data_IF_134901538970
#
_entry.id   IF_134901538970
#
_cell.length_a   1.000
_cell.length_b   1.000
_cell.length_c   1.000
_cell.angle_alpha   90.00
_cell.angle_beta   90.00
_cell.angle_gamma   90.00
#
_symmetry.space_group_name_H-M   'P 1'
#
loop_
_entity.id
_entity.type
_entity.pdbx_description
1 polymer ?
#
# COMPACT_ATOMS: atom_id res chain seq x y z
N UNK A 1 6.45 -21.16 13.37
CA UNK A 1 6.24 -20.48 14.22
C UNK A 1 7.03 -19.56 14.51
N UNK A 2 7.09 -18.61 14.20
CA UNK A 2 8.01 -17.55 15.35
C UNK A 2 7.06 -16.43 15.94
N UNK A 3 6.85 -16.55 17.05
CA UNK A 3 6.36 -15.81 17.53
C UNK A 3 7.45 -13.94 17.54
N UNK A 4 6.99 -13.33 17.46
CA UNK A 4 7.36 -11.99 16.17
C UNK A 4 7.84 -11.07 17.49
N UNK A 5 7.60 -11.48 18.85
CA UNK A 5 8.24 -11.30 20.40
C UNK A 5 9.51 -11.99 20.74
N UNK A 6 9.97 -13.33 20.14
CA UNK A 6 11.25 -13.65 20.21
C UNK A 6 12.31 -12.87 19.55
N UNK A 7 12.23 -12.60 18.24
CA UNK A 7 13.61 -12.41 17.01
C UNK A 7 14.45 -11.52 17.74
N UNK A 8 13.99 -10.59 18.28
CA UNK A 8 14.88 -9.36 19.00
C UNK A 8 16.19 -10.67 20.00
N UNK A 9 15.65 -11.38 20.44
CA UNK A 9 16.15 -12.12 21.34
C UNK A 9 17.32 -13.19 20.54
N UNK A 10 17.25 -13.84 20.01
CA UNK A 10 17.64 -14.34 19.02
C UNK A 10 18.67 -14.10 17.79
N UNK A 11 18.44 -12.50 17.60
CA UNK A 11 19.19 -11.88 16.62
C UNK A 11 20.16 -11.34 17.93
N UNK A 12 19.56 -10.61 18.74
CA UNK A 12 21.14 -10.05 19.48
C UNK A 12 22.34 -11.19 20.26
N UNK A 13 21.35 -12.78 20.20
CA UNK A 13 22.26 -13.80 20.72
C UNK A 13 22.79 -14.24 19.39
N UNK A 14 22.33 -14.09 17.87
CA UNK A 14 23.28 -14.21 16.89
C UNK A 14 24.65 -13.36 16.52
N UNK A 15 24.43 -11.86 16.96
CA UNK A 15 24.98 -10.98 16.73
C UNK A 15 25.93 -11.00 17.68
N UNK A 16 25.56 -11.27 19.05
CA UNK A 16 26.73 -11.06 20.00
C UNK A 16 27.36 -12.82 19.98
N UNK A 17 27.09 -13.59 19.56
CA UNK A 17 27.93 -14.86 19.08
C UNK A 17 28.74 -14.47 17.87
N UNK A 18 28.63 -13.53 16.86
CA UNK A 18 29.20 -13.15 15.80
C UNK A 18 30.43 -12.42 16.26
N UNK A 19 30.17 -11.60 16.98
CA UNK A 19 31.04 -10.26 17.83
C UNK A 19 32.55 -11.14 18.38
N UNK A 20 31.72 -12.41 19.40
CA UNK A 20 32.53 -12.91 20.23
C UNK A 20 33.66 -13.63 19.31
N UNK A 21 33.38 -13.90 18.34
CA UNK A 21 33.88 -14.92 17.29
C UNK A 21 34.89 -14.06 17.11
N UNK A 22 34.51 -12.47 15.76
CA UNK A 22 35.57 -12.10 15.42
C UNK A 22 36.38 -11.31 16.33
N UNK A 23 35.99 -10.83 17.39
CA UNK A 23 37.09 -10.21 18.79
C UNK A 23 37.74 -11.26 19.20
N UNK A 24 37.29 -12.58 19.34
CA UNK A 24 38.26 -13.82 19.63
C UNK A 24 39.39 -13.42 18.56
N UNK A 25 39.01 -13.89 17.55
CA UNK A 25 39.83 -13.98 16.45
C UNK A 25 41.31 -12.72 16.50
N UNK A 26 40.56 -11.51 16.43
CA UNK A 26 41.81 -10.63 16.23
C UNK A 26 42.37 -10.79 17.64
N UNK A 27 41.89 -11.14 18.58
CA UNK A 27 42.75 -11.28 19.82
C UNK A 27 43.90 -12.46 19.77
N UNK A 28 43.50 -13.37 19.30
CA UNK A 28 44.66 -14.74 18.95
C UNK A 28 45.75 -13.70 18.33
N UNK A 29 44.97 -13.03 16.92
CA UNK A 29 46.39 -12.72 15.91
C UNK A 29 47.01 -11.44 16.84
N UNK A 30 46.32 -10.52 17.64
CA UNK A 30 47.57 -9.69 18.28
C UNK A 30 48.67 -10.81 19.33
N UNK A 31 47.85 -11.57 19.91
CA UNK A 31 48.71 -12.11 21.29
C UNK A 31 49.58 -13.51 19.87
N UNK A 32 49.28 -13.49 18.92
CA UNK A 32 50.26 -14.32 17.95
C UNK A 32 51.55 -13.24 17.62
N UNK A 33 51.19 -12.25 17.14
CA UNK A 33 52.29 -11.02 17.12
C UNK A 33 52.77 -10.57 18.30
N UNK A 34 51.97 -10.61 19.46
CA UNK A 34 53.25 -10.18 20.85
C UNK A 34 54.15 -11.30 21.04
N UNK A 35 53.94 -12.47 20.80
CA UNK A 35 54.85 -13.70 21.06
C UNK A 35 56.14 -13.58 19.48
N UNK A 36 55.97 -12.92 18.56
CA UNK A 36 56.63 -13.06 17.61
C UNK A 36 57.85 -12.02 17.65
N UNK A 37 57.26 -10.81 18.41
CA UNK A 37 57.81 -9.85 18.50
C UNK A 37 58.48 -9.92 19.83
N UNK A 38 58.17 -10.37 20.26
CA UNK A 38 59.14 -11.35 21.79
C UNK A 38 60.41 -11.96 21.56
N UNK A 39 59.78 -13.18 20.42
CA UNK A 39 61.00 -13.98 19.65
C UNK A 39 61.91 -13.64 18.83
N UNK A 40 61.78 -11.85 18.69
CA UNK A 40 62.69 -11.30 17.32
C UNK A 40 63.27 -10.08 18.44
N UNK A 41 63.09 -9.97 19.43
CA UNK A 41 63.89 -9.27 20.29
C UNK A 41 63.61 -7.92 20.40
N UNK A 42 61.97 -7.61 19.44
CA UNK A 42 61.71 -6.16 19.25
C UNK A 42 60.42 -6.01 19.61
N UNK A 43 60.18 -6.11 21.07
CA UNK A 43 58.72 -5.80 21.83
C UNK A 43 59.08 -4.87 22.93
N UNK A 44 59.51 -3.35 22.02
CA UNK A 44 59.45 -2.24 22.65
C UNK A 44 58.88 -1.03 22.21
N UNK A 45 58.94 -0.05 22.65
CA UNK A 45 58.27 1.39 22.28
C UNK A 45 56.91 1.24 21.70
N UNK A 46 56.64 2.01 20.82
CA UNK A 46 55.42 2.18 20.61
C UNK A 46 54.47 0.79 20.44
N UNK A 47 54.96 0.22 19.38
CA UNK A 47 54.32 -1.05 19.14
C UNK A 47 53.71 -2.24 20.07
N UNK A 48 55.08 -2.08 21.21
CA UNK A 48 54.31 -2.87 22.56
C UNK A 48 53.10 -2.54 22.84
N UNK A 49 53.55 -0.86 23.18
CA UNK A 49 52.03 -0.22 23.54
C UNK A 49 50.67 -0.32 22.69
N UNK A 50 50.68 -0.32 21.52
CA UNK A 50 49.47 -0.72 20.86
C UNK A 50 49.41 -1.84 20.88
N UNK A 51 49.93 -3.34 20.69
CA UNK A 51 49.88 -4.74 21.04
C UNK A 51 49.09 -4.96 22.39
N UNK A 52 49.56 -4.27 23.38
CA UNK A 52 49.02 -4.56 24.53
C UNK A 52 47.52 -3.84 24.61
N UNK A 53 47.35 -2.70 24.04
CA UNK A 53 46.39 -1.98 24.36
C UNK A 53 45.21 -2.67 23.87
N UNK A 54 45.61 -3.17 22.35
CA UNK A 54 44.71 -3.98 22.01
C UNK A 54 44.24 -5.61 22.31
N UNK A 55 45.25 -5.84 22.78
CA UNK A 55 45.40 -7.75 23.86
C UNK A 55 44.17 -7.13 24.66
N UNK A 56 44.07 -5.67 25.71
CA UNK A 56 43.38 -5.72 26.86
C UNK A 56 42.12 -5.26 26.14
N UNK A 57 41.90 -4.35 25.31
CA UNK A 57 40.27 -4.10 24.88
C UNK A 57 39.88 -5.26 24.08
N UNK A 58 40.92 -6.17 23.43
CA UNK A 58 39.66 -6.97 23.14
C UNK A 58 39.39 -8.35 24.28
N UNK A 59 39.98 -8.44 25.11
CA UNK A 59 40.37 -9.02 26.31
C UNK A 59 38.95 -8.69 26.81
N UNK A 60 38.16 -7.22 27.20
CA UNK A 60 37.44 -6.75 27.83
C UNK A 60 36.43 -7.14 26.89
N UNK A 61 36.28 -7.36 25.44
CA UNK A 61 35.25 -7.13 24.28
C UNK A 61 34.89 -8.28 24.52
N UNK A 62 36.03 -9.97 24.22
CA UNK A 62 35.75 -10.56 24.29
C UNK A 62 34.96 -10.95 25.62
N UNK A 63 34.74 -10.71 26.62
CA UNK A 63 33.94 -10.72 28.30
C UNK A 63 32.64 -10.82 27.67
N UNK A 64 32.53 -9.37 27.56
CA UNK A 64 31.38 -8.55 27.84
C UNK A 64 30.24 -9.49 26.43
N UNK A 65 30.80 -9.62 24.75
CA UNK A 65 30.19 -10.52 24.07
C UNK A 65 30.11 -11.98 24.61
N UNK A 66 30.93 -12.31 25.47
CA UNK A 66 30.04 -13.73 25.77
C UNK A 66 29.21 -13.38 26.77
N UNK A 67 29.52 -12.95 27.97
CA UNK A 67 28.11 -12.59 29.30
C UNK A 67 27.02 -12.05 28.20
N UNK A 68 27.04 -11.14 26.93
CA UNK A 68 25.95 -10.87 26.02
C UNK A 68 25.29 -12.44 25.77
N UNK A 69 26.05 -12.85 24.99
CA UNK A 69 25.75 -14.15 24.28
C UNK A 69 25.06 -14.70 25.25
N UNK A 70 25.60 -15.34 26.91
CA UNK A 70 25.62 -16.24 27.28
C UNK A 70 23.79 -16.13 28.47
N UNK A 71 23.91 -14.74 28.47
CA UNK A 71 22.46 -13.46 28.84
C UNK A 71 21.30 -14.07 28.03
N UNK A 72 21.50 -13.64 26.74
CA UNK A 72 20.13 -14.39 25.72
C UNK A 72 19.86 -15.56 25.66
N UNK A 73 21.16 -16.69 25.38
CA UNK A 73 20.97 -17.63 25.71
C UNK A 73 19.99 -18.43 26.65
N UNK A 74 20.20 -17.86 27.89
CA UNK A 74 19.81 -18.52 29.20
C UNK A 74 17.83 -17.81 29.24
N UNK A 75 17.83 -16.55 28.60
CA UNK A 75 16.57 -15.78 28.22
C UNK A 75 15.83 -17.00 27.39
N UNK A 76 16.78 -17.60 25.91
CA UNK A 76 15.59 -17.83 25.04
C UNK A 76 15.51 -19.34 25.66
N UNK A 77 16.37 -19.90 26.49
CA UNK A 77 16.15 -21.59 27.30
C UNK A 77 15.03 -21.01 28.05
N UNK A 78 15.07 -20.29 29.02
CA UNK A 78 13.69 -19.68 30.30
C UNK A 78 12.47 -19.59 29.07
N UNK A 79 12.14 -19.24 27.88
CA UNK A 79 11.22 -18.65 26.78
C UNK A 79 10.68 -19.94 26.47
N UNK A 80 11.46 -20.53 25.96
CA UNK A 80 11.28 -22.46 25.24
C UNK A 80 10.63 -22.92 26.60
N UNK A 81 11.26 -22.86 27.93
CA UNK A 81 10.84 -23.62 29.12
C UNK A 81 9.13 -23.46 29.43
N UNK A 82 9.39 -22.16 29.34
CA UNK A 82 7.70 -21.57 29.86
C UNK A 82 7.08 -21.41 28.70
N UNK A 83 7.20 -21.82 27.43
CA UNK A 83 6.19 -21.76 26.16
C UNK A 83 5.72 -23.41 26.09
N UNK A 84 4.73 -23.33 26.33
CA UNK A 84 3.93 -24.58 26.26
C UNK A 84 3.83 -25.37 24.88
N UNK A 85 4.57 -24.98 23.65
CA UNK A 85 4.64 -24.99 22.28
C UNK A 85 3.14 -25.67 21.92
N UNK A 86 1.89 -25.98 22.92
CA UNK A 86 0.83 -25.86 22.19
C UNK A 86 0.17 -24.63 21.88
N UNK A 87 -0.65 -24.56 20.36
CA UNK A 87 -1.45 -23.99 20.62
C UNK A 87 -1.35 -22.26 20.16
N UNK A 88 -0.52 -21.84 19.38
CA UNK A 88 -0.26 -20.36 18.89
C UNK A 88 -0.94 -20.11 18.04
N UNK A 89 -1.33 -21.17 17.17
CA UNK A 89 -2.30 -20.64 15.40
C UNK A 89 -3.23 -21.66 15.67
N UNK A 90 -4.01 -20.43 16.93
CA UNK A 90 -5.83 -21.09 16.64
C UNK A 90 -6.78 -20.31 15.58
N UNK A 91 -5.79 -18.73 14.90
CA UNK A 91 -6.44 -18.07 14.01
C UNK A 91 -6.63 -18.54 12.96
N UNK A 92 -7.83 -18.55 12.72
CA UNK A 92 -9.17 -19.56 11.95
C UNK A 92 -9.80 -18.51 11.08
N UNK A 93 -9.53 -18.48 9.53
CA UNK A 93 -10.97 -18.37 9.08
C UNK A 93 -11.78 -19.32 9.07
N UNK A 94 -13.38 -18.44 9.00
CA UNK A 94 -14.24 -19.06 9.16
C UNK A 94 -14.83 -19.28 7.63
N UNK A 95 -15.69 -20.27 7.37
CA UNK A 95 -16.21 -20.44 5.77
C UNK A 95 -16.20 -18.88 4.96
N UNK A 96 -16.14 -19.04 3.96
CA UNK A 96 -16.49 -17.74 3.14
C UNK A 96 -18.04 -17.67 3.44
N UNK A 97 -18.82 -16.64 3.61
CA UNK A 97 -20.17 -16.26 3.50
C UNK A 97 -19.82 -15.17 1.90
N UNK A 98 -20.42 -16.06 0.63
CA UNK A 98 -20.83 -15.26 -0.66
C UNK A 98 -21.21 -13.71 0.01
N UNK A 99 -20.79 -12.96 -1.29
CA UNK A 99 -21.20 -11.85 -0.99
C UNK A 99 -22.43 -11.33 -1.72
N UNK A 100 -23.35 -11.14 -0.96
CA UNK A 100 -24.81 -11.05 -1.62
C UNK A 100 -25.32 -9.85 -1.92
N UNK A 101 -24.81 -8.69 -1.74
CA UNK A 101 -24.65 -7.26 -2.14
C UNK A 101 -24.83 -7.57 -3.69
N UNK A 102 -25.16 -6.49 -4.40
CA UNK A 102 -25.79 -6.23 -5.66
C UNK A 102 -24.60 -5.05 -6.07
N UNK A 103 -24.62 -4.66 -7.17
CA UNK A 103 -24.31 -3.38 -7.41
C UNK A 103 -25.23 -2.49 -7.29
N UNK A 104 -24.47 -1.47 -6.50
CA UNK A 104 -25.20 -0.45 -6.40
C UNK A 104 -24.99 1.45 -6.92
N UNK A 105 -25.26 1.59 -7.93
CA UNK A 105 -24.54 2.75 -8.92
C UNK A 105 -24.82 4.28 -8.27
N UNK A 106 -26.19 3.61 -8.07
CA UNK A 106 -26.58 5.35 -6.71
C UNK A 106 -26.55 5.73 -6.08
N UNK A 107 -25.61 4.17 -4.73
CA UNK A 107 -24.65 4.83 -3.73
C UNK A 107 -22.92 5.12 -4.54
N UNK A 108 -22.70 4.63 -5.07
CA UNK A 108 -21.52 5.18 -5.84
C UNK A 108 -21.50 6.57 -6.45
N UNK A 109 -22.86 6.94 -7.04
CA UNK A 109 -22.99 8.30 -7.65
C UNK A 109 -23.39 8.94 -6.67
N UNK A 110 -24.30 9.01 -5.29
CA UNK A 110 -24.22 9.90 -4.02
C UNK A 110 -22.52 10.17 -3.60
N UNK A 111 -21.68 9.29 -3.28
CA UNK A 111 -20.38 8.94 -3.22
C UNK A 111 -19.59 10.27 -3.87
N UNK A 112 -19.70 10.21 -5.44
CA UNK A 112 -18.98 11.36 -6.51
C UNK A 112 -19.61 12.47 -5.93
N UNK A 113 -21.33 12.61 -5.77
CA UNK A 113 -21.52 13.94 -5.67
C UNK A 113 -20.79 14.88 -4.29
N UNK A 114 -20.78 13.91 -2.98
CA UNK A 114 -20.35 14.70 -2.27
C UNK A 114 -19.15 15.13 -2.12
N UNK A 115 -18.31 15.85 -3.47
CA UNK A 115 -17.29 16.38 -4.00
C UNK A 115 -17.02 17.20 -5.09
N UNK A 116 -16.55 18.80 -5.08
CA UNK A 116 -17.30 19.79 -5.82
C UNK A 116 -16.82 18.97 -7.41
N UNK A 117 -15.23 18.39 -7.47
CA UNK A 117 -14.57 18.11 -8.32
C UNK A 117 -15.22 16.64 -9.10
N UNK A 118 -15.67 15.41 -7.94
CA UNK A 118 -16.16 14.74 -9.15
C UNK A 118 -17.67 14.05 -9.26
N UNK A 119 -18.58 15.20 -8.23
CA UNK A 119 -19.79 15.52 -8.93
C UNK A 119 -20.48 15.32 -10.36
N UNK A 120 -19.43 16.40 -10.97
CA UNK A 120 -19.34 16.45 -12.52
C UNK A 120 -19.38 15.41 -13.30
N UNK A 121 -18.82 14.03 -12.79
CA UNK A 121 -18.72 12.85 -13.14
C UNK A 121 -19.23 11.82 -12.59
N UNK A 122 -20.36 12.29 -11.58
CA UNK A 122 -21.09 11.33 -11.25
C UNK A 122 -22.23 10.72 -12.54
N UNK A 123 -21.81 9.74 -12.77
CA UNK A 123 -21.99 8.39 -13.42
C UNK A 123 -21.52 7.08 -13.74
N UNK A 124 -20.96 6.49 -12.18
CA UNK A 124 -20.02 5.33 -11.95
C UNK A 124 -20.50 3.91 -12.85
N UNK A 125 -21.65 4.04 -13.49
CA UNK A 125 -21.97 2.99 -14.19
C UNK A 125 -21.18 2.85 -15.76
N UNK A 126 -21.02 4.14 -16.82
CA UNK A 126 -20.19 4.78 -17.90
C UNK A 126 -18.82 3.96 -17.05
N UNK A 127 -18.35 4.06 -16.03
CA UNK A 127 -16.63 3.56 -15.92
C UNK A 127 -16.37 2.84 -15.67
N UNK A 128 -17.50 1.94 -14.43
CA UNK A 128 -17.54 0.26 -13.96
C UNK A 128 -17.65 -0.73 -15.64
N UNK A 129 -16.00 -1.24 -15.33
CA UNK A 129 -15.89 -2.39 -16.33
C UNK A 129 -16.60 -3.75 -15.49
N UNK A 130 -17.02 -4.21 -16.48
CA UNK A 130 -17.78 -5.93 -16.15
C UNK A 130 -16.27 -6.71 -15.32
N UNK A 131 -16.55 -6.92 -14.41
CA UNK A 131 -15.39 -7.71 -13.78
C UNK A 131 -15.43 -9.69 -13.46
N UNK A 132 -14.61 -10.55 -14.10
CA UNK A 132 -14.46 -11.70 -13.81
C UNK A 132 -14.91 -12.33 -12.32
N UNK A 133 -16.09 -13.05 -12.55
CA UNK A 133 -16.74 -13.58 -11.20
C UNK A 133 -15.24 -14.36 -10.69
N UNK A 134 -15.13 -14.25 -9.26
CA UNK A 134 -13.83 -14.68 -8.60
C UNK A 134 -14.48 -15.48 -7.58
N UNK A 135 -14.32 -16.90 -7.22
CA UNK A 135 -14.45 -17.49 -6.28
C UNK A 135 -14.40 -17.15 -4.76
N UNK A 136 -13.24 -16.04 -4.23
CA UNK A 136 -12.78 -15.89 -3.41
C UNK A 136 -13.79 -14.19 -3.20
N UNK A 137 -14.04 -13.26 -3.80
CA UNK A 137 -15.20 -12.56 -3.13
C UNK A 137 -16.10 -13.21 -2.42
N UNK A 138 -16.37 -12.23 -1.26
CA UNK A 138 -17.13 -12.34 0.00
C UNK A 138 -16.18 -11.65 1.20
N UNK A 139 -16.88 -12.15 2.15
CA UNK A 139 -17.20 -12.12 3.81
C UNK A 139 -16.17 -12.94 4.28
N UNK A 140 -15.08 -13.03 5.21
CA UNK A 140 -14.76 -13.73 6.11
C UNK A 140 -14.24 -13.22 7.18
N UNK A 141 -15.24 -14.52 8.38
CA UNK A 141 -15.12 -14.11 9.69
C UNK A 141 -13.25 -14.18 9.94
N UNK A 142 -12.91 -13.84 10.27
CA UNK A 142 -11.53 -13.14 10.79
C UNK A 142 -11.20 -13.61 13.17
N UNK A 143 -10.83 -14.17 13.36
CA UNK A 143 -10.32 -14.48 15.10
C UNK A 143 -8.72 -13.97 14.62
N UNK A 144 -8.61 -12.59 15.13
CA UNK A 144 -7.25 -11.96 15.35
C UNK A 144 -6.81 -12.44 16.61
N UNK A 145 -5.88 -13.53 16.39
CA UNK A 145 -5.82 -13.80 18.19
C UNK A 145 -4.14 -12.83 18.38
N UNK A 146 -4.05 -12.87 19.76
CA UNK A 146 -3.53 -11.86 20.64
C UNK A 146 -2.33 -12.40 20.60
N UNK A 147 -1.03 -13.41 19.93
CA UNK A 147 -0.25 -13.97 20.01
C UNK A 147 1.12 -13.79 20.69
N UNK A 148 1.05 -12.27 20.23
CA UNK A 148 2.06 -10.73 20.29
C UNK A 148 2.22 -10.67 21.78
N UNK A 149 0.98 -9.69 22.62
CA UNK A 149 0.76 -9.59 24.32
C UNK A 149 0.94 -11.19 24.65
N UNK A 150 0.32 -12.65 24.38
CA UNK A 150 1.02 -13.72 25.39
C UNK A 150 2.48 -14.23 24.89
N UNK A 151 2.76 -13.60 23.45
CA UNK A 151 4.42 -13.23 23.49
C UNK A 151 5.46 -12.45 24.84
N UNK A 152 4.51 -11.17 24.70
CA UNK A 152 5.26 -10.11 25.41
C UNK A 152 5.09 -10.19 27.04
N UNK A 153 3.98 -11.14 27.36
CA UNK A 153 3.87 -11.54 28.81
C UNK A 153 4.91 -12.67 29.10
N UNK A 154 5.12 -13.85 28.24
CA UNK A 154 6.16 -14.33 28.43
C UNK A 154 7.68 -14.18 28.67
N UNK A 155 8.38 -12.81 28.03
CA UNK A 155 8.80 -11.85 28.15
C UNK A 155 9.25 -11.60 29.49
N UNK A 156 8.17 -11.04 29.96
CA UNK A 156 8.28 -10.47 31.45
C UNK A 156 8.30 -11.34 32.57
N UNK A 157 7.54 -12.80 32.20
CA UNK A 157 7.91 -13.58 33.35
C UNK A 157 9.59 -13.84 32.97
N UNK A 158 10.00 -14.14 31.60
CA UNK A 158 11.60 -14.74 31.78
C UNK A 158 12.41 -13.42 32.68
N UNK A 159 12.22 -12.28 32.23
CA UNK A 159 13.06 -11.24 33.37
C UNK A 159 12.95 -11.42 34.57
N UNK A 160 11.72 -11.60 35.16
CA UNK A 160 11.22 -11.64 36.39
C UNK A 160 12.49 -12.88 37.06
N UNK A 161 11.96 -14.31 36.30
CA UNK A 161 12.84 -15.31 36.99
C UNK A 161 14.21 -15.29 36.94
N UNK A 162 14.92 -14.66 35.69
CA UNK A 162 16.56 -14.36 35.90
C UNK A 162 16.31 -13.78 37.34
N UNK A 163 15.76 -12.16 37.56
CA UNK A 163 16.00 -11.73 38.99
C UNK A 163 15.41 -12.62 40.12
N UNK A 164 14.75 -12.93 40.22
CA UNK A 164 13.93 -14.30 41.03
C UNK A 164 15.35 -15.35 41.45
N UNK A 165 16.28 -15.58 40.37
CA UNK A 165 17.14 -16.63 40.12
C UNK A 165 16.89 -18.20 40.52
N UNK A 166 15.48 -18.18 40.35
CA UNK A 166 14.93 -19.70 40.71
C UNK A 166 14.49 -20.29 39.30
N UNK A 167 14.74 -21.67 39.30
CA UNK A 167 14.69 -22.93 38.71
C UNK A 167 13.20 -22.47 38.28
N UNK A 168 12.36 -22.48 36.83
CA UNK A 168 11.07 -23.04 36.49
C UNK A 168 10.96 -24.15 36.07
N UNK A 169 9.55 -25.06 36.52
CA UNK A 169 9.02 -26.42 35.88
C UNK A 169 7.67 -26.66 34.99
N UNK A 170 7.13 -25.44 35.09
CA UNK A 170 6.16 -25.52 34.85
C UNK A 170 5.84 -24.28 33.51
N UNK A 171 5.01 -24.83 32.41
CA UNK A 171 4.93 -23.99 31.15
C UNK A 171 3.59 -23.40 31.69
N UNK A 172 3.48 -22.40 30.73
CA UNK A 172 1.57 -21.55 30.72
C UNK A 172 1.32 -21.49 29.05
N UNK A 173 0.56 -22.41 29.03
CA UNK A 173 -0.27 -22.29 27.45
C UNK A 173 -1.14 -20.93 26.84
N UNK A 174 -1.27 -20.56 26.02
CA UNK A 174 -1.80 -19.11 25.30
C UNK A 174 -3.25 -19.35 25.91
N UNK A 175 -3.89 -20.51 25.59
CA UNK A 175 -5.20 -20.69 26.56
C UNK A 175 -5.60 -20.79 27.70
N UNK A 176 -4.29 -21.09 28.94
CA UNK A 176 -4.30 -20.77 30.09
C UNK A 176 -3.89 -19.02 30.58
N UNK A 177 -2.83 -18.48 29.50
CA UNK A 177 -3.16 -17.38 29.80
C UNK A 177 -4.34 -16.33 29.42
N UNK A 178 -5.15 -16.79 28.25
CA UNK A 178 -6.07 -16.12 28.02
C UNK A 178 -7.35 -16.59 28.74
N UNK A 179 -7.46 -17.66 28.95
CA UNK A 179 -8.92 -17.93 30.18
C UNK A 179 -8.25 -17.15 31.50
N UNK A 180 -7.20 -16.96 31.73
CA UNK A 180 -6.71 -16.83 33.36
C UNK A 180 -6.72 -18.06 33.85
N UNK A 181 -6.74 -18.95 33.95
CA UNK A 181 -6.65 -20.45 34.64
C UNK A 181 -5.41 -21.34 34.03
N UNK A 182 -4.92 -21.99 35.03
CA UNK A 182 -4.00 -22.73 34.96
C UNK A 182 -4.38 -24.15 35.49
N UNK A 183 -3.97 -25.07 35.23
CA UNK A 183 -4.45 -26.32 35.45
C UNK A 183 -2.86 -27.00 36.29
N UNK A 184 -3.18 -26.81 37.71
CA UNK A 184 -2.27 -27.71 38.45
C UNK A 184 -2.70 -28.93 38.85
N UNK A 185 -1.71 -29.96 37.90
CA UNK A 185 -2.26 -31.27 38.15
C UNK A 185 -3.77 -31.43 37.60
N UNK A 186 -4.84 -31.85 39.06
CA UNK A 186 -6.13 -32.00 38.15
C UNK A 186 -7.06 -30.76 38.72
N UNK A 187 -6.39 -30.07 39.48
CA UNK A 187 -7.30 -28.30 39.94
C UNK A 187 -6.94 -27.71 39.03
N UNK A 188 -8.06 -26.64 38.16
CA UNK A 188 -8.33 -25.40 37.94
C UNK A 188 -7.65 -24.38 38.69
N UNK A 189 -6.54 -23.34 38.35
CA UNK A 189 -6.33 -22.55 39.83
C UNK A 189 -6.48 -21.40 39.01
N UNK A 190 -6.26 -19.65 39.57
CA UNK A 190 -6.72 -18.77 38.84
C UNK A 190 -4.87 -18.52 38.52
N UNK A 191 -4.65 -18.16 37.36
CA UNK A 191 -3.37 -17.94 36.91
C UNK A 191 -1.81 -16.85 37.72
N UNK A 192 -3.17 -15.68 38.01
CA UNK A 192 -2.70 -14.71 39.25
C UNK A 192 -2.28 -15.70 40.37
N UNK A 193 -2.84 -16.17 40.57
CA UNK A 193 -2.65 -16.92 42.01
C UNK A 193 -1.88 -18.33 41.95
N UNK A 194 -1.55 -18.92 40.89
CA UNK A 194 -0.62 -19.58 40.85
C UNK A 194 1.01 -18.85 40.43
N UNK A 195 1.30 -18.09 39.46
CA UNK A 195 2.19 -17.56 39.35
C UNK A 195 2.86 -16.17 41.22
N UNK A 196 1.67 -16.24 41.55
CA UNK A 196 2.40 -15.67 43.06
C UNK A 196 2.74 -16.91 43.64
N UNK A 197 1.73 -17.51 43.70
CA UNK A 197 2.36 -19.26 44.50
C UNK A 197 3.88 -19.84 44.27
N UNK A 198 4.08 -19.14 43.02
CA UNK A 198 5.60 -19.69 42.27
C UNK A 198 6.33 -18.57 42.68
N UNK A 199 6.16 -17.36 43.34
CA UNK A 199 6.92 -16.32 43.85
C UNK A 199 7.37 -15.21 42.74
N UNK A 200 6.36 -14.99 41.68
CA UNK A 200 6.71 -14.25 40.60
C UNK A 200 5.92 -12.60 41.45
N UNK A 201 7.24 -11.51 40.94
CA UNK A 201 6.60 -9.72 41.32
C UNK A 201 5.47 -9.51 40.91
N UNK A 202 5.03 -8.44 41.82
CA UNK A 202 3.66 -7.86 41.98
C UNK A 202 4.24 -7.04 40.41
N UNK A 203 4.84 -6.33 39.75
CA UNK A 203 4.89 -5.82 38.50
C UNK A 203 4.48 -6.72 37.50
N UNK A 204 4.81 -8.33 37.64
CA UNK A 204 4.30 -8.88 36.40
C UNK A 204 2.77 -9.82 36.62
N UNK A 205 2.44 -9.79 37.77
CA UNK A 205 0.84 -9.97 38.04
C UNK A 205 0.49 -9.10 38.06
N UNK A 206 0.54 -7.17 37.85
CA UNK A 206 -0.16 -6.27 37.12
C UNK A 206 -0.07 -6.37 35.65
N UNK A 207 0.72 -6.43 35.38
CA UNK A 207 1.07 -6.40 33.74
C UNK A 207 0.31 -7.96 32.86
N UNK A 208 0.55 -8.76 33.45
CA UNK A 208 -1.16 -9.95 33.13
C UNK A 208 -1.98 -9.46 33.40
N UNK A 209 -2.37 -8.67 34.60
CA UNK A 209 -3.84 -8.24 34.74
C UNK A 209 -4.09 -7.14 33.75
N UNK A 210 -3.46 -6.23 33.47
CA UNK A 210 -3.71 -4.84 32.78
C UNK A 210 -3.88 -5.69 31.20
N UNK A 211 -3.02 -6.72 30.70
CA UNK A 211 -3.19 -6.79 29.42
C UNK A 211 -4.94 -7.51 28.57
N UNK A 212 -5.06 -7.28 27.77
CA UNK A 212 -6.42 -7.31 26.66
C UNK A 212 -6.19 -8.65 26.31
N UNK A 213 -7.36 -9.71 26.83
CA UNK A 213 -7.42 -11.19 26.55
C UNK A 213 -8.24 -11.33 25.64
N UNK A 214 -9.33 -10.64 25.37
CA UNK A 214 -10.44 -10.83 24.30
C UNK A 214 -10.30 -10.77 23.09
N UNK A 215 -10.86 -11.45 22.04
CA UNK A 215 -9.96 -11.73 20.75
C UNK A 215 -11.00 -11.17 20.17
N UNK A 216 -10.68 -10.18 19.11
CA UNK A 216 -11.37 -9.39 18.45
C UNK A 216 -12.00 -10.67 17.21
N UNK A 217 -13.57 -11.10 17.00
CA UNK A 217 -13.54 -11.71 15.75
C UNK A 217 -14.58 -10.76 14.92
N UNK A 218 -13.47 -10.01 14.00
CA UNK A 218 -13.36 -9.35 12.88
C UNK A 218 -14.09 -9.85 11.40
N UNK A 219 -14.70 -9.35 10.60
CA UNK A 219 -15.42 -9.81 9.17
C UNK A 219 -14.51 -8.74 8.40
N UNK A 220 -13.42 -9.13 7.21
CA UNK A 220 -12.84 -9.18 6.46
C UNK A 220 -13.50 -9.32 5.25
N UNK A 221 -13.72 -8.52 4.39
CA UNK A 221 -14.55 -8.46 3.08
C UNK A 221 -13.81 -8.02 1.82
N UNK A 222 -13.83 -9.03 0.90
CA UNK A 222 -13.26 -8.96 -0.13
C UNK A 222 -14.20 -8.42 -1.46
N UNK A 223 -14.22 -7.12 -2.00
CA UNK A 223 -15.44 -6.61 -2.89
C UNK A 223 -14.76 -6.49 -3.60
N UNK A 224 -15.66 -6.39 -4.91
CA UNK A 224 -15.18 -5.70 -6.36
C UNK A 224 -16.67 -4.95 -6.50
N UNK A 225 -17.89 -4.48 -5.93
CA UNK A 225 -18.85 -3.75 -5.62
C UNK A 225 -18.28 -2.22 -5.87
N UNK A 226 -19.09 -1.60 -7.01
CA UNK A 226 -18.94 -0.37 -7.30
C UNK A 226 -18.83 0.55 -6.53
N UNK A 227 -20.01 0.44 -5.79
CA UNK A 227 -19.98 1.11 -4.46
C UNK A 227 -18.78 1.20 -3.33
N UNK A 228 -18.37 0.09 -2.74
CA UNK A 228 -17.55 -0.37 -1.89
C UNK A 228 -15.86 0.01 -2.62
N UNK A 229 -15.64 -0.10 -4.29
CA UNK A 229 -14.74 0.90 -4.67
C UNK A 229 -14.64 2.23 -4.35
N UNK A 230 -15.62 3.01 -5.09
CA UNK A 230 -16.04 4.61 -4.62
C UNK A 230 -16.27 4.62 -3.32
N UNK A 231 -16.63 4.12 -2.48
CA UNK A 231 -16.00 4.12 -0.94
C UNK A 231 -15.13 3.56 -0.33
N UNK A 232 -14.04 3.73 -1.19
CA UNK A 232 -12.47 3.25 -0.40
C UNK A 232 -12.68 3.69 0.84
N UNK A 233 -12.16 5.42 0.95
CA UNK A 233 -12.06 6.61 1.47
C UNK A 233 -13.33 7.24 2.40
N UNK A 234 -14.70 6.57 1.35
CA UNK A 234 -15.87 7.45 2.32
C UNK A 234 -15.99 6.71 3.71
N UNK A 235 -16.14 5.52 3.52
CA UNK A 235 -16.99 4.54 4.68
C UNK A 235 -15.72 4.43 5.78
N UNK A 236 -14.30 5.50 6.27
CA UNK A 236 -13.52 5.15 6.61
C UNK A 236 -14.17 5.54 8.09
N UNK A 237 -14.17 4.89 9.20
CA UNK A 237 -14.14 5.52 10.67
C UNK A 237 -13.92 7.24 10.95
N UNK A 238 -14.37 8.02 11.75
CA UNK A 238 -14.28 8.93 11.80
C UNK A 238 -12.79 9.79 12.44
N UNK A 239 -12.43 8.70 12.89
CA UNK A 239 -10.65 9.42 13.17
C UNK A 239 -9.75 9.21 11.99
N UNK A 240 -10.38 8.67 10.45
CA UNK A 240 -9.16 8.90 9.89
C UNK A 240 -9.36 10.20 8.94
N UNK A 241 -10.11 11.09 9.31
CA UNK A 241 -10.49 12.41 8.54
C UNK A 241 -9.41 13.60 8.81
N UNK A 242 -7.97 12.67 9.55
CA UNK A 242 -6.61 13.74 9.83
C UNK A 242 -5.97 13.28 8.08
N UNK A 243 -5.38 13.62 7.58
CA UNK A 243 -4.05 13.84 6.81
C UNK A 243 -3.54 12.93 6.48
N UNK A 244 -3.19 11.99 7.53
CA UNK A 244 -3.06 10.71 8.39
C UNK A 244 -3.51 9.69 7.59
N UNK A 245 -5.27 9.38 7.34
CA UNK A 245 -6.06 8.41 7.45
C UNK A 245 -6.61 8.53 6.18
N UNK A 246 -7.17 9.80 5.71
CA UNK A 246 -7.70 10.05 4.12
C UNK A 246 -6.84 9.42 2.80
N UNK A 247 -7.41 8.91 1.78
CA UNK A 247 -6.49 8.82 1.01
C UNK A 247 -6.62 10.15 -0.42
N UNK A 248 -5.77 10.48 -0.83
CA UNK A 248 -5.66 11.51 -1.48
C UNK A 248 -6.78 11.63 -2.49
N UNK A 249 -7.72 10.77 -2.59
CA UNK A 249 -9.01 10.09 -3.56
C UNK A 249 -10.32 10.11 -2.67
N UNK A 250 -10.30 10.86 -1.47
CA UNK A 250 -11.77 10.78 -0.88
C UNK A 250 -12.32 12.14 -1.45
N UNK A 251 -13.24 11.94 -2.09
CA UNK A 251 -13.95 13.15 -2.95
C UNK A 251 -14.55 14.12 -2.37
N UNK A 252 -14.53 13.99 -0.95
CA UNK A 252 -14.95 15.23 0.18
C UNK A 252 -13.82 16.19 0.26
N UNK A 253 -12.58 15.60 -0.48
CA UNK A 253 -10.78 16.44 -0.17
C UNK A 253 -11.07 17.93 -0.97
N UNK A 254 -11.71 17.37 -2.21
CA UNK A 254 -11.80 18.79 -3.13
C UNK A 254 -10.59 18.61 -4.40
N UNK A 255 -9.68 17.53 -4.00
CA UNK A 255 -8.54 17.92 -4.77
C UNK A 255 -8.55 17.65 -6.50
N UNK A 256 -8.31 17.62 -6.75
CA UNK A 256 -7.87 16.98 -8.47
C UNK A 256 -7.82 15.26 -8.62
N UNK A 257 -6.98 14.99 -8.09
CA UNK A 257 -6.45 13.80 -7.39
C UNK A 257 -7.30 12.87 -7.03
N UNK A 258 -8.92 13.09 -6.68
CA UNK A 258 -9.98 13.03 -6.38
C UNK A 258 -10.95 11.93 -7.81
N UNK A 259 -10.26 12.82 -8.82
CA UNK A 259 -10.40 11.91 -9.98
C UNK A 259 -9.89 10.85 -10.70
N UNK A 260 -8.95 10.03 -9.79
CA UNK A 260 -8.26 9.13 -9.76
C UNK A 260 -8.80 7.82 -9.43
N UNK A 261 -10.34 8.28 -8.55
CA UNK A 261 -11.36 6.87 -8.58
C UNK A 261 -12.15 6.35 -9.73
N UNK A 262 -12.40 7.44 -10.62
CA UNK A 262 -12.91 7.03 -12.25
C UNK A 262 -12.03 5.83 -12.47
N UNK A 263 -10.65 5.90 -12.91
CA UNK A 263 -9.79 4.99 -13.38
C UNK A 263 -10.11 3.55 -12.55
N UNK A 264 -10.30 3.64 -11.02
CA UNK A 264 -10.38 2.55 -10.47
C UNK A 264 -11.57 1.61 -10.68
N UNK A 265 -12.43 2.69 -10.95
CA UNK A 265 -14.02 1.88 -11.47
C UNK A 265 -13.59 1.17 -12.73
N UNK A 266 -12.77 1.65 -13.75
CA UNK A 266 -12.45 1.24 -14.82
C UNK A 266 -11.74 0.07 -15.00
N UNK A 267 -10.82 -0.12 -13.92
CA UNK A 267 -9.92 -1.40 -13.95
C UNK A 267 -10.39 -2.54 -13.40
N UNK A 268 -10.63 -3.59 -14.18
CA UNK A 268 -11.67 -4.57 -13.72
C UNK A 268 -11.13 -5.81 -13.04
N UNK A 269 -9.15 -5.76 -12.65
CA UNK A 269 -8.59 -6.47 -11.96
C UNK A 269 -8.36 -6.20 -10.25
N UNK A 270 -8.83 -4.61 -9.76
CA UNK A 270 -8.83 -3.83 -9.08
C UNK A 270 -9.79 -4.16 -7.97
N UNK A 271 -9.68 -4.59 -6.70
CA UNK A 271 -10.47 -5.07 -5.74
C UNK A 271 -10.29 -4.11 -4.24
N UNK A 272 -11.33 -3.80 -3.11
CA UNK A 272 -10.99 -3.25 -2.27
C UNK A 272 -11.42 -4.62 -0.67
N UNK A 273 -10.30 -5.05 -0.23
CA UNK A 273 -10.13 -5.24 0.69
C UNK A 273 -10.21 -4.87 2.03
N UNK A 274 -10.91 -5.12 2.83
CA UNK A 274 -11.55 -3.68 4.03
C UNK A 274 -12.23 -4.62 5.63
N UNK A 275 -12.41 -4.38 6.98
CA UNK A 275 -12.16 -5.36 7.81
C UNK A 275 -13.53 -3.92 8.43
N UNK A 276 -14.38 -4.76 9.09
CA UNK A 276 -15.42 -4.28 9.85
C UNK A 276 -15.93 -5.45 10.96
N UNK A 277 -16.87 -4.68 11.91
CA UNK A 277 -17.46 -5.48 12.99
C UNK A 277 -18.47 -6.26 12.70
N UNK A 278 -19.30 -6.17 12.22
CA UNK A 278 -20.70 -7.11 12.19
C UNK A 278 -20.63 -7.65 10.24
N UNK A 279 -21.33 -9.02 10.11
CA UNK A 279 -21.25 -9.10 9.06
C UNK A 279 -22.30 -8.13 8.25
N UNK A 280 -23.75 -8.16 8.89
CA UNK A 280 -24.84 -6.97 8.10
C UNK A 280 -23.92 -5.93 8.02
N UNK A 281 -22.54 -4.91 8.06
CA UNK A 281 -22.28 -3.80 7.71
C UNK A 281 -22.26 -3.89 6.34
N UNK A 282 -21.65 -4.56 5.60
CA UNK A 282 -21.43 -4.87 4.18
C UNK A 282 -22.69 -4.46 3.27
N UNK A 283 -23.86 -4.54 4.16
CA UNK A 283 -25.35 -3.71 3.19
C UNK A 283 -25.46 -1.83 3.04
N UNK A 284 -24.50 -1.41 4.40
CA UNK A 284 -24.16 -0.22 4.50
C UNK A 284 -22.87 -0.05 5.13
N UNK A 285 -21.79 0.70 4.66
CA UNK A 285 -20.81 0.68 4.91
C UNK A 285 -20.10 2.11 5.73
N UNK A 286 -21.58 2.78 5.59
CA UNK A 286 -21.28 4.58 6.38
C UNK A 286 -20.88 4.31 7.74
N UNK A 287 -19.82 5.09 7.82
CA UNK A 287 -18.75 4.90 8.57
C UNK A 287 -18.32 3.85 9.85
N UNK A 288 -18.58 2.37 8.95
CA UNK A 288 -18.07 1.20 9.47
C UNK A 288 -16.75 0.73 9.24
N UNK A 289 -16.21 1.10 8.02
CA UNK A 289 -14.83 0.54 7.94
C UNK A 289 -14.11 1.26 8.21
N UNK A 290 -12.76 -0.43 9.09
CA UNK A 290 -12.09 -0.54 10.59
C UNK A 290 -10.57 -0.16 9.54
N UNK A 291 -10.77 -0.57 8.63
CA UNK A 291 -9.45 -0.69 8.06
C UNK A 291 -9.57 -1.42 6.20
N UNK A 292 -8.72 -0.88 5.37
CA UNK A 292 -8.88 -1.29 4.10
C UNK A 292 -7.34 -1.56 3.51
N UNK A 293 -7.69 -1.76 2.22
CA UNK A 293 -6.82 -2.10 1.24
C UNK A 293 -6.79 -1.99 -0.22
N UNK A 294 -6.09 -1.68 -0.82
CA UNK A 294 -7.02 -1.57 -2.51
C UNK A 294 -5.82 -3.16 -2.89
N UNK A 295 -6.52 -3.50 -3.69
CA UNK A 295 -6.01 -4.87 -4.01
C UNK A 295 -5.95 -5.39 -5.51
N UNK A 296 -5.02 -6.02 -5.79
CA UNK A 296 -5.07 -6.24 -7.25
C UNK A 296 -4.86 -7.91 -7.55
N UNK A 297 -5.45 -8.03 -8.72
CA UNK A 297 -5.53 -9.65 -9.12
C UNK A 297 -4.51 -9.72 -10.50
N UNK A 298 -3.31 -10.49 -9.92
CA UNK A 298 -2.07 -11.05 -11.07
C UNK A 298 -2.47 -12.26 -11.30
N UNK A 299 -1.63 -12.65 -12.33
CA UNK A 299 -1.48 -14.14 -12.92
C UNK A 299 0.30 -14.17 -12.81
N UNK A 300 0.12 -15.21 -11.72
CA UNK A 300 2.09 -15.54 -11.83
C UNK A 300 2.03 -17.21 -12.20
N UNK A 301 2.64 -17.76 -13.25
CA UNK A 301 2.73 -19.19 -13.32
C UNK A 301 1.35 -20.29 -13.30
N UNK A 302 0.30 -19.43 -14.03
CA UNK A 302 -0.37 -19.64 -14.18
C UNK A 302 -1.41 -19.99 -12.92
N UNK A 303 -1.17 -19.11 -11.84
CA UNK A 303 -2.01 -19.35 -10.44
C UNK A 303 -2.30 -17.41 -10.34
N UNK A 304 -3.46 -17.58 -9.71
CA UNK A 304 -3.89 -16.23 -9.57
C UNK A 304 -3.89 -16.67 -8.00
N UNK A 305 -3.20 -14.56 -8.05
CA UNK A 305 -2.93 -14.06 -6.56
C UNK A 305 -3.71 -13.05 -6.39
N UNK A 306 -4.13 -12.41 -5.27
CA UNK A 306 -4.43 -11.08 -5.12
C UNK A 306 -3.70 -10.36 -4.65
N UNK A 307 -2.90 -9.31 -4.77
CA UNK A 307 -1.90 -8.65 -3.75
C UNK A 307 -2.45 -7.32 -3.25
N UNK A 308 -2.18 -7.27 -1.98
CA UNK A 308 -2.64 -5.99 -1.63
C UNK A 308 -1.57 -4.50 -1.84
N UNK A 309 -2.05 -3.49 -2.41
CA UNK A 309 -1.14 -2.31 -1.66
C UNK A 309 -0.62 -1.84 -0.70
N UNK A 310 -1.24 -0.65 -0.32
CA UNK A 310 -1.18 0.15 0.79
C UNK A 310 -2.12 -0.49 1.77
N UNK A 311 -1.96 0.11 2.99
CA UNK A 311 -2.97 -0.40 4.59
C UNK A 311 -3.11 0.92 4.94
N UNK A 312 -4.62 1.22 4.98
CA UNK A 312 -5.61 2.38 5.67
C UNK A 312 -6.26 1.92 7.32
N UNK A 313 -6.01 2.56 7.68
CA UNK A 313 -6.23 2.29 9.31
C UNK A 313 -5.71 3.16 10.10
N UNK A 314 -6.16 3.21 11.36
CA UNK A 314 -5.02 3.89 12.78
C UNK A 314 -4.29 2.70 12.75
N UNK A 315 -3.40 2.70 13.56
CA UNK A 315 -2.20 1.91 14.00
C UNK A 315 -2.76 0.31 14.30
N UNK A 316 -3.40 0.18 15.27
CA UNK A 316 -4.17 -1.07 15.51
C UNK A 316 -4.96 -1.53 14.49
N UNK A 317 -6.09 -1.13 13.83
CA UNK A 317 -6.59 -1.71 12.86
C UNK A 317 -5.66 -2.04 11.24
N UNK A 318 -5.20 -1.34 11.44
CA UNK A 318 -3.57 -1.48 9.91
C UNK A 318 -3.18 -2.70 10.32
N UNK A 319 -2.71 -3.01 11.55
CA UNK A 319 -2.04 -4.21 11.91
C UNK A 319 -3.16 -5.71 12.28
N UNK A 320 -4.31 -5.56 12.90
CA UNK A 320 -5.36 -6.32 12.45
C UNK A 320 -5.47 -6.70 11.02
N UNK A 321 -6.54 -5.92 9.88
CA UNK A 321 -5.71 -6.08 9.10
C UNK A 321 -5.01 -6.84 7.85
N UNK A 322 -3.51 -6.74 8.55
CA UNK A 322 -2.19 -7.08 8.00
C UNK A 322 -2.46 -8.74 8.43
N UNK A 323 -3.11 -8.53 9.77
CA UNK A 323 -3.11 -10.22 10.00
C UNK A 323 -4.02 -10.81 9.43
N UNK A 324 -5.41 -10.25 9.74
CA UNK A 324 -6.14 -10.91 8.45
C UNK A 324 -6.50 -11.43 7.37
N UNK A 325 -5.61 -10.57 6.50
CA UNK A 325 -4.61 -10.67 4.94
C UNK A 325 -3.65 -12.18 5.00
N UNK A 326 -2.88 -12.12 6.24
CA UNK A 326 -1.99 -12.93 6.31
C UNK A 326 -2.69 -14.61 6.67
N UNK A 327 -4.11 -14.35 7.17
CA UNK A 327 -4.37 -15.42 7.78
C UNK A 327 -5.13 -16.36 6.01
N UNK A 328 -5.84 -15.55 5.49
CA UNK A 328 -6.48 -15.89 4.09
C UNK A 328 -5.44 -16.70 2.85
N UNK A 329 -4.08 -16.45 3.20
CA UNK A 329 -2.99 -17.00 2.26
C UNK A 329 -3.48 -18.30 2.86
N UNK A 330 -3.81 -19.21 3.86
CA UNK A 330 -4.35 -20.41 3.92
C UNK A 330 -5.07 -21.20 3.31
N UNK A 331 -6.29 -19.49 2.27
CA UNK A 331 -7.40 -20.48 1.26
C UNK A 331 -6.71 -19.89 -0.10
N UNK A 332 -5.08 -19.76 -0.45
CA UNK A 332 -4.53 -19.51 -1.80
C UNK A 332 -5.65 -18.00 -2.14
N UNK A 333 -6.14 -17.37 -1.43
CA UNK A 333 -6.72 -15.94 -1.92
C UNK A 333 -5.70 -15.12 -2.45
N UNK A 334 -4.89 -14.87 -1.10
CA UNK A 334 -3.69 -13.98 -1.16
C UNK A 334 -2.39 -14.62 -0.92
N UNK A 335 -1.50 -14.59 -1.71
CA UNK A 335 -0.08 -15.14 -1.69
C UNK A 335 1.01 -13.94 -0.84
N UNK A 336 0.50 -12.78 -0.40
CA UNK A 336 1.50 -12.10 0.19
C UNK A 336 0.53 -11.00 1.03
N UNK A 337 1.27 -10.30 1.75
CA UNK A 337 0.63 -9.34 3.11
C UNK A 337 0.65 -7.61 1.98
N UNK A 338 0.94 -7.35 1.27
CA UNK A 338 1.62 -6.44 0.32
C UNK A 338 2.45 -6.63 -0.53
N UNK A 339 2.21 -5.52 -1.60
CA UNK A 339 3.50 -4.95 -2.20
C UNK A 339 4.45 -4.73 -1.58
N UNK A 340 5.41 -5.83 -1.74
CA UNK A 340 6.80 -5.97 -1.13
C UNK A 340 8.07 -4.72 -1.80
N UNK A 341 8.84 -4.66 -1.26
CA UNK A 341 10.08 -4.18 -2.42
C UNK A 341 10.63 -4.94 -2.96
N UNK A 342 9.64 -5.85 -3.45
CA UNK A 342 10.31 -7.08 -4.33
C UNK A 342 11.53 -7.20 -5.39
N UNK A 343 12.27 -8.27 -5.67
CA UNK A 343 13.19 -7.92 -6.74
C UNK A 343 12.55 -8.32 -8.02
N UNK A 344 12.15 -8.38 -8.10
CA UNK A 344 11.39 -8.46 -9.20
C UNK A 344 10.09 -7.95 -9.75
N UNK A 345 10.11 -7.45 -11.31
CA UNK A 345 8.87 -6.58 -11.76
C UNK A 345 8.03 -7.59 -12.31
N UNK A 346 7.02 -7.87 -11.69
CA UNK A 346 6.23 -8.46 -12.50
C UNK A 346 4.77 -7.14 -13.60
N UNK A 347 4.86 -7.60 -14.59
CA UNK A 347 3.80 -7.38 -15.84
C UNK A 347 2.77 -7.51 -15.81
N UNK A 348 1.56 -7.28 -15.41
CA UNK A 348 0.14 -7.69 -15.81
C UNK A 348 -0.78 -6.41 -16.62
N UNK A 349 -1.52 -7.60 -17.71
CA UNK A 349 -2.11 -6.43 -18.07
C UNK A 349 -3.27 -5.94 -18.07
N UNK A 350 -3.76 -4.63 -17.86
CA UNK A 350 -5.14 -4.00 -17.43
C UNK A 350 -6.04 -3.86 -18.56
N UNK A 351 -6.93 -2.92 -18.49
CA UNK A 351 -8.17 -2.56 -19.82
C UNK A 351 -7.04 -1.96 -20.56
N UNK A 352 -6.25 -1.32 -20.62
CA UNK A 352 -5.46 0.26 -21.14
C UNK A 352 -5.77 1.46 -20.22
N UNK A 353 -5.77 2.65 -21.33
CA UNK A 353 -5.52 3.85 -20.71
C UNK A 353 -7.08 4.48 -20.69
N UNK A 354 -7.73 5.08 -19.33
CA UNK A 354 -8.45 5.74 -19.31
C UNK A 354 -8.50 7.06 -19.42
N UNK A 355 -9.11 7.52 -20.56
CA UNK A 355 -8.95 8.95 -20.75
C UNK A 355 -10.17 9.59 -20.48
N UNK A 356 -10.37 10.74 -19.82
CA UNK A 356 -11.55 11.24 -19.31
C UNK A 356 -11.61 12.59 -20.54
N UNK A 357 -12.78 12.36 -21.75
CA UNK A 357 -13.23 13.38 -22.36
C UNK A 357 -13.86 14.36 -22.02
N UNK A 358 -13.55 15.79 -22.01
CA UNK A 358 -14.59 17.50 -21.60
C UNK A 358 -14.55 17.82 -22.93
N UNK A 359 -15.53 18.08 -22.67
CA UNK A 359 -15.95 19.33 -23.80
C UNK A 359 -16.14 20.60 -23.30
N UNK A 360 -15.14 21.40 -24.15
CA UNK A 360 -15.02 22.96 -23.76
C UNK A 360 -15.11 24.22 -25.24
N UNK A 361 -16.92 24.60 -24.58
CA UNK A 361 -16.96 25.69 -25.36
C UNK A 361 -16.19 27.15 -25.23
N UNK A 362 -15.49 27.12 -26.78
CA UNK A 362 -14.69 28.43 -26.89
C UNK A 362 -15.18 29.36 -27.76
N UNK A 363 -15.15 30.63 -27.22
CA UNK A 363 -15.50 31.79 -28.44
C UNK A 363 -13.76 32.37 -28.95
N UNK A 364 -14.51 32.23 -30.32
CA UNK A 364 -13.66 32.66 -31.40
C UNK A 364 -14.25 33.99 -32.16
N UNK A 365 -13.26 34.89 -31.82
CA UNK A 365 -13.60 35.98 -32.08
C UNK A 365 -12.34 36.63 -33.49
N UNK A 366 -12.32 36.68 -34.59
CA UNK A 366 -11.01 36.77 -35.18
C UNK A 366 -11.66 37.50 -36.38
N UNK A 367 -11.00 38.83 -37.15
CA UNK A 367 -10.69 39.34 -37.88
C UNK A 367 -10.05 39.14 -39.48
N UNK A 368 -10.00 38.56 -40.05
CA UNK A 368 -8.81 38.17 -41.12
C UNK A 368 -9.14 39.59 -42.28
N UNK A 369 -7.95 39.93 -42.93
CA UNK A 369 -8.26 40.56 -44.26
C UNK A 369 -7.57 39.61 -45.05
N UNK A 370 -7.67 38.98 -46.34
CA UNK A 370 -7.46 38.56 -47.12
C UNK A 370 -7.48 39.30 -48.79
N UNK A 371 -6.46 39.28 -49.64
CA UNK A 371 -6.18 39.85 -50.59
C UNK A 371 -6.65 38.76 -51.95
N UNK A 372 -8.32 38.96 -52.32
CA UNK A 372 -8.29 37.99 -53.30
C UNK A 372 -8.36 38.61 -55.01
N UNK A 373 -8.56 38.09 -55.94
CA UNK A 373 -8.50 38.35 -57.34
C UNK A 373 -9.77 38.18 -57.64
N UNK A 374 -11.19 39.23 -58.05
CA UNK A 374 -12.10 39.23 -58.40
C UNK A 374 -12.35 39.72 -60.22
N UNK A 375 -13.39 39.46 -60.32
CA UNK A 375 -13.44 39.88 -62.13
C UNK A 375 -13.41 41.60 -61.77
N UNK A 376 -12.48 41.85 -63.02
CA UNK A 376 -12.48 43.69 -62.48
C UNK A 376 -13.92 44.41 -62.84
N UNK A 377 -14.26 45.26 -61.65
CA UNK A 377 -15.55 45.54 -61.37
C UNK A 377 -16.22 46.63 -63.25
N UNK A 378 -14.79 47.15 -63.77
CA UNK A 378 -14.65 48.14 -64.21
C UNK A 378 -15.15 47.41 -66.16
N UNK A 379 -14.51 46.13 -66.46
CA UNK A 379 -14.94 45.48 -67.40
C UNK A 379 -15.75 44.48 -67.30
N UNK A 380 -16.52 43.91 -66.13
CA UNK A 380 -17.16 42.67 -65.74
C UNK A 380 -15.90 41.74 -66.18
N UNK A 381 -14.70 41.38 -65.97
CA UNK A 381 -14.11 40.45 -65.93
C UNK A 381 -13.42 40.37 -67.69
N UNK A 382 -14.28 41.24 -68.59
CA UNK A 382 -13.49 40.52 -70.13
C UNK A 382 -12.16 41.08 -70.36
N UNK A 383 -11.41 41.88 -69.42
CA UNK A 383 -10.05 42.64 -69.95
C UNK A 383 -10.29 43.88 -71.01
N UNK A 384 -11.57 44.07 -71.60
CA UNK A 384 -11.62 45.24 -72.67
C UNK A 384 -12.58 45.87 -72.04
N UNK A 385 -12.45 47.45 -73.06
CA UNK A 385 -13.12 48.76 -72.77
C UNK A 385 -13.35 49.34 -73.82
N UNK A 386 -14.83 49.45 -74.14
CA UNK A 386 -15.13 50.10 -75.42
C UNK A 386 -15.37 51.13 -75.09
N UNK A 387 -14.24 52.34 -75.65
CA UNK A 387 -14.43 54.06 -75.73
C UNK A 387 -15.12 54.55 -76.84
N UNK A 388 -15.45 55.34 -76.85
CA UNK A 388 -15.66 56.45 -78.30
C UNK A 388 -14.47 57.67 -78.37
N UNK A 389 -14.47 57.14 -79.66
CA UNK A 389 -13.38 58.45 -80.37
C UNK A 389 -13.72 59.76 -80.95
N UNK A 390 -12.90 60.80 -81.03
CA UNK A 390 -13.23 61.59 -81.30
C UNK A 390 -13.86 61.91 -83.27
N UNK A 391 -13.91 61.01 -83.53
CA UNK A 391 -14.89 60.51 -85.06
C UNK A 391 -16.61 59.91 -84.03
N UNK A 392 -16.59 59.91 -83.42
CA UNK A 392 -18.03 59.04 -82.73
C UNK A 392 -18.02 57.64 -83.38
N UNK A 393 -16.37 56.58 -82.92
CA UNK A 393 -16.67 55.73 -83.77
C UNK A 393 -16.10 55.11 -82.28
N UNK A 394 -16.89 53.43 -81.80
CA UNK A 394 -16.78 52.92 -80.74
C UNK A 394 -15.43 52.02 -81.06
N UNK A 395 -13.98 51.63 -79.78
CA UNK A 395 -12.87 51.45 -79.83
C UNK A 395 -12.91 50.60 -78.93
N UNK A 396 -12.67 49.07 -78.97
CA UNK A 396 -11.90 47.90 -77.98
C UNK A 396 -10.86 48.46 -77.47
N UNK A 397 -10.53 48.55 -76.09
CA UNK A 397 -8.93 49.39 -75.70
C UNK A 397 -8.87 47.70 -74.49
N UNK A 398 -7.88 47.50 -74.09
CA UNK A 398 -7.47 46.74 -73.00
C UNK A 398 -8.08 47.83 -71.80
N UNK A 399 -8.83 47.46 -70.57
CA UNK A 399 -9.35 48.19 -69.62
C UNK A 399 -8.27 48.72 -68.86
N UNK A 400 -8.37 50.07 -68.70
CA UNK A 400 -7.35 50.76 -67.81
C UNK A 400 -7.20 50.59 -66.47
N UNK A 401 -8.37 49.75 -65.64
CA UNK A 401 -8.30 49.37 -64.36
C UNK A 401 -7.04 48.28 -63.93
N UNK A 402 -7.60 47.14 -64.84
CA UNK A 402 -7.04 45.81 -65.07
C UNK A 402 -5.83 45.86 -65.56
N UNK A 403 -5.60 46.62 -66.21
CA UNK A 403 -4.50 46.67 -67.83
C UNK A 403 -4.46 45.81 -68.84
N UNK A 404 -5.88 44.77 -68.72
CA UNK A 404 -6.21 44.01 -69.98
C UNK A 404 -6.36 42.98 -69.16
N UNK A 405 -5.83 42.31 -68.09
CA UNK A 405 -5.54 40.99 -67.28
C UNK A 405 -7.53 40.22 -66.95
N UNK A 406 -8.31 41.27 -66.88
CA UNK A 406 -9.79 40.71 -66.84
C UNK A 406 -9.86 40.85 -65.10
N UNK A 407 -9.08 40.77 -64.09
CA UNK A 407 -8.66 40.43 -62.81
C UNK A 407 -8.55 41.51 -62.09
N UNK A 408 -8.56 41.59 -60.61
CA UNK A 408 -8.36 43.12 -59.99
C UNK A 408 -8.44 42.50 -58.66
N UNK A 409 -6.95 42.77 -57.83
CA UNK A 409 -6.96 42.39 -57.02
C UNK A 409 -7.89 43.91 -55.77
N UNK A 410 -8.50 42.73 -54.47
CA UNK A 410 -9.39 43.56 -53.60
C UNK A 410 -8.70 43.07 -52.14
N UNK A 411 -8.97 43.50 -51.52
CA UNK A 411 -9.23 43.09 -49.83
C UNK A 411 -10.59 42.76 -49.67
N UNK A 412 -10.72 41.71 -49.18
CA UNK A 412 -12.01 41.09 -48.12
C UNK A 412 -11.84 41.12 -46.89
N UNK A 413 -12.71 41.63 -46.18
CA UNK A 413 -12.72 41.66 -44.81
C UNK A 413 -14.01 41.06 -44.36
N UNK A 414 -13.39 39.72 -43.70
CA UNK A 414 -14.60 38.85 -42.32
C UNK A 414 -14.29 38.96 -41.11
N UNK A 415 -15.60 38.73 -40.79
CA UNK A 415 -15.00 38.69 -39.34
C UNK A 415 -15.61 37.37 -38.65
N UNK A 416 -14.82 36.07 -38.26
CA UNK A 416 -15.19 35.05 -37.52
C UNK A 416 -15.65 35.44 -36.32
N UNK A 417 -16.81 34.86 -35.84
CA UNK A 417 -17.73 35.40 -34.23
C UNK A 417 -18.90 34.47 -34.00
N UNK A 418 -18.02 33.21 -32.89
CA UNK A 418 -18.65 31.98 -33.12
C UNK A 418 -18.07 31.56 -31.88
N UNK A 419 -19.03 30.60 -30.98
CA UNK A 419 -18.40 29.21 -30.23
C UNK A 419 -18.49 28.01 -30.92
N UNK A 420 -16.70 27.60 -30.55
CA UNK A 420 -16.83 25.99 -31.11
C UNK A 420 -16.81 25.58 -29.81
N UNK A 421 -17.04 23.83 -30.14
CA UNK A 421 -16.85 23.41 -28.91
C UNK A 421 -15.76 22.54 -28.95
N UNK A 422 -14.75 22.52 -28.82
CA UNK A 422 -13.42 21.35 -28.64
C UNK A 422 -13.17 20.31 -27.56
N UNK A 423 -13.51 19.20 -27.77
CA UNK A 423 -12.96 18.18 -27.20
C UNK A 423 -11.11 18.33 -26.78
N UNK A 424 -11.24 18.27 -25.01
CA UNK A 424 -9.73 17.59 -24.67
C UNK A 424 -10.25 16.43 -24.28
N UNK A 425 -9.06 15.68 -24.34
CA UNK A 425 -8.94 14.85 -23.49
C UNK A 425 -7.92 14.34 -22.38
N UNK A 426 -8.06 14.15 -21.21
CA UNK A 426 -7.31 13.95 -19.88
C UNK A 426 -6.30 12.74 -19.60
N UNK A 427 -5.82 12.27 -19.83
CA UNK A 427 -5.48 11.20 -19.47
C UNK A 427 -5.36 11.05 -17.85
N UNK A 428 -6.01 9.84 -16.88
CA UNK A 428 -5.92 9.59 -15.43
C UNK A 428 -5.54 8.70 -15.27
N UNK A 429 -4.47 8.09 -15.00
CA UNK A 429 -3.77 6.57 -14.24
C UNK A 429 -4.79 6.22 -13.02
N UNK A 430 -4.95 4.93 -13.20
CA UNK A 430 -5.78 4.48 -11.88
C UNK A 430 -4.83 4.86 -10.63
N UNK A 431 -5.15 4.98 -9.54
CA UNK A 431 -4.43 5.01 -7.83
C UNK A 431 -3.35 5.17 -7.72
N UNK A 432 -2.44 6.41 -7.93
CA UNK A 432 -1.22 6.28 -7.13
C UNK A 432 -0.92 5.59 -5.84
N UNK A 433 -1.25 4.02 -5.86
CA UNK A 433 -1.35 3.41 -4.32
C UNK A 433 0.17 2.34 -4.61
N UNK A 434 1.22 3.25 -5.30
CA UNK A 434 1.98 2.23 -5.32
C UNK A 434 2.23 1.15 -6.99
N UNK A 435 1.05 0.93 -7.33
CA UNK A 435 0.92 0.42 -8.52
C UNK A 435 1.41 1.44 -9.67
N UNK A 436 2.45 1.32 -10.34
CA UNK A 436 2.69 1.59 -11.38
C UNK A 436 2.27 1.21 -13.29
N UNK A 437 1.35 2.31 -13.53
CA UNK A 437 0.43 2.28 -14.62
C UNK A 437 1.41 2.13 -15.59
N UNK A 438 1.40 1.87 -17.31
CA UNK A 438 1.79 2.08 -18.12
C UNK A 438 0.79 2.02 -19.28
N UNK A 439 -0.94 2.54 -19.03
CA UNK A 439 -1.49 2.45 -20.26
C UNK A 439 -1.87 0.65 -20.17
N UNK A 440 -1.18 0.03 -21.36
CA UNK A 440 -1.82 -1.22 -21.34
C UNK A 440 -1.52 -2.64 -20.49
N UNK A 441 -0.91 -2.15 -19.38
CA UNK A 441 0.40 -2.79 -18.51
C UNK A 441 0.50 -1.92 -17.12
N UNK A 442 0.58 -2.72 -15.52
CA UNK A 442 0.84 -2.35 -15.03
C UNK A 442 1.99 -2.88 -14.00
N UNK A 443 2.78 -2.43 -13.51
CA UNK A 443 4.43 -2.73 -13.31
C UNK A 443 4.46 -3.17 -11.25
N UNK A 444 4.20 -4.31 -11.30
CA UNK A 444 4.34 -4.69 -9.89
C UNK A 444 5.20 -5.37 -9.19
N UNK A 445 5.88 -4.93 -8.03
CA UNK A 445 6.86 -5.24 -7.54
C UNK A 445 6.34 -6.54 -6.46
N UNK A 446 6.67 -7.97 -6.99
CA UNK A 446 6.98 -9.40 -6.42
C UNK A 446 8.37 -9.98 -5.87
N UNK A 447 8.11 -10.50 -4.88
CA UNK A 447 8.72 -11.90 -4.35
C UNK A 447 8.41 -13.03 -4.86
N UNK A 448 8.47 -13.20 -5.75
CA UNK A 448 8.32 -15.07 -6.18
C UNK A 448 9.25 -16.14 -5.20
N UNK A 449 9.86 -16.14 -4.15
CA UNK A 449 10.12 -16.72 -3.04
C UNK A 449 8.45 -17.36 -2.13
N UNK A 450 8.53 -15.74 -1.89
CA UNK A 450 7.31 -15.99 -1.01
C UNK A 450 5.80 -16.25 -1.81
N UNK A 451 5.77 -16.22 -3.23
CA UNK A 451 4.58 -16.71 -3.65
C UNK A 451 4.76 -18.54 -3.78
N UNK A 452 5.59 -18.99 -3.51
CA UNK A 452 6.09 -20.33 -3.23
C UNK A 452 6.53 -20.99 -4.35
N UNK A 453 6.80 -20.29 -5.55
CA UNK A 453 7.49 -20.52 -6.95
C UNK A 453 9.08 -20.29 -6.94
#
# INVERSE_FOLDING_TARGET
MSILSILDWEQSLKNSKSMYRTVLIHKRNVLHRIKEYKRLGIFNGSDRDNLLYYYERDTLNTEYHRKNALAYSIKLSLFNSLFSGEGVNRANVGKRIPLTVEQNYSEADEILESGDVTARYANSEIYYSDRVENDFIGTYPVTIERTEDYGDFLKVLVDDVILMGKPINFSISYEEWKTGYKMDGKRQVKLNKFLRKQGFSQYTLDYYSQQIKTEKCLYLTVSDRVQHIAGMAFYSTGEWHSMSGTSCQDPRNEYEECLDLLPSLYDNKLFIAFLHEDIEDVEDMEEKMLARTMCRLIHVSGKQFLIGSQLYGNNETKDELDKALSLLNSYNIFSLRQMSEGTTNHKERTNGQFSLEEEDEIYLCNDFEELVNCDCPACGGSGEYTVENNRGREVDISCPVCGGSGEFETFVHASVDTYVTINDEKELEPYDEGYTHYGDFIQIRIDEKVLGL
#
